data_IF_387411834632
#
_entry.id   IF_387411834632
#
_cell.length_a   1.000
_cell.length_b   1.000
_cell.length_c   1.000
_cell.angle_alpha   90.00
_cell.angle_beta   90.00
_cell.angle_gamma   90.00
#
_symmetry.space_group_name_H-M   'P 1'
#
loop_
_entity.id
_entity.type
_entity.pdbx_description
1 polymer ?
#
# COMPACT_ATOMS: atom_id res chain seq x y z
N UNK A 1 23.87 15.04 -17.85
CA UNK A 1 24.10 15.86 -16.42
C UNK A 1 22.95 16.72 -17.41
N UNK A 2 21.25 16.57 -16.56
CA UNK A 2 20.82 17.63 -16.26
C UNK A 2 21.11 18.26 -15.13
N UNK A 3 21.73 19.10 -14.59
CA UNK A 3 22.57 20.04 -13.50
C UNK A 3 22.14 21.71 -13.56
N UNK A 4 21.07 21.78 -12.84
CA UNK A 4 20.79 22.81 -12.78
C UNK A 4 18.76 22.83 -12.22
N UNK A 5 18.39 24.36 -11.79
CA UNK A 5 17.04 24.54 -11.78
C UNK A 5 16.12 23.45 -12.12
N UNK A 6 16.27 23.22 -13.79
CA UNK A 6 15.48 22.78 -14.53
C UNK A 6 15.18 21.22 -14.31
N UNK A 7 16.30 20.81 -13.81
CA UNK A 7 16.26 19.03 -13.12
C UNK A 7 16.14 19.39 -12.29
N UNK A 8 15.71 19.96 -11.29
CA UNK A 8 15.16 19.87 -9.61
C UNK A 8 13.18 19.80 -9.78
N UNK A 9 13.30 21.24 -10.49
CA UNK A 9 11.53 20.69 -11.49
C UNK A 9 11.39 19.91 -11.80
N UNK A 10 11.84 18.90 -12.56
CA UNK A 10 11.95 18.20 -13.75
C UNK A 10 11.58 16.68 -12.25
N UNK A 11 12.65 16.09 -11.11
CA UNK A 11 12.03 16.04 -10.35
C UNK A 11 11.08 15.95 -9.42
N UNK A 12 11.24 17.16 -8.82
CA UNK A 12 9.37 17.48 -8.16
C UNK A 12 8.25 17.26 -8.71
N UNK A 13 8.23 17.20 -10.36
CA UNK A 13 7.49 17.20 -10.86
C UNK A 13 6.61 15.66 -10.98
N UNK A 14 7.87 14.66 -11.15
CA UNK A 14 7.73 13.60 -11.21
C UNK A 14 7.54 13.11 -9.74
N UNK A 15 8.67 13.53 -8.93
CA UNK A 15 7.93 12.82 -7.33
C UNK A 15 6.20 13.18 -6.77
N UNK A 16 5.63 14.49 -7.43
CA UNK A 16 4.25 14.88 -7.24
C UNK A 16 3.29 13.69 -7.89
N UNK A 17 3.88 13.17 -9.24
CA UNK A 17 2.90 12.26 -9.86
C UNK A 17 2.83 11.17 -9.49
N UNK A 18 4.15 10.52 -8.92
CA UNK A 18 4.35 9.51 -8.04
C UNK A 18 3.46 9.45 -6.64
N UNK A 19 3.45 10.95 -5.98
CA UNK A 19 2.97 10.43 -5.02
C UNK A 19 1.31 11.07 -4.97
N UNK A 20 0.68 11.22 -5.97
CA UNK A 20 -0.56 11.41 -6.27
C UNK A 20 -0.97 9.91 -7.20
N UNK A 21 -0.33 8.91 -7.41
CA UNK A 21 -0.58 7.88 -7.59
C UNK A 21 -0.67 6.98 -6.54
N UNK A 22 0.43 7.38 -5.67
CA UNK A 22 -0.04 6.50 -4.23
C UNK A 22 -0.93 6.88 -3.46
N UNK A 23 -1.23 8.64 -3.19
CA UNK A 23 -2.63 8.38 -3.32
C UNK A 23 -3.80 8.35 -3.34
N UNK A 24 -3.93 8.37 -4.88
CA UNK A 24 -4.77 7.50 -5.57
C UNK A 24 -5.37 5.77 -5.43
N UNK A 25 -3.86 4.93 -5.23
CA UNK A 25 -4.12 4.05 -4.61
C UNK A 25 -4.82 3.60 -2.72
N UNK A 26 -4.26 4.52 -2.31
CA UNK A 26 -4.86 5.05 -0.80
C UNK A 26 -6.34 5.37 -0.87
N UNK A 27 -6.34 6.22 -1.83
CA UNK A 27 -8.10 6.26 -2.20
C UNK A 27 -9.09 5.01 -2.56
N UNK A 28 -8.32 4.23 -3.25
CA UNK A 28 -9.08 3.38 -3.72
C UNK A 28 -9.19 2.03 -2.64
N UNK A 29 -7.69 2.19 -1.93
CA UNK A 29 -8.31 1.27 -0.47
C UNK A 29 -8.99 1.34 0.67
N UNK A 30 -9.24 2.79 0.88
CA UNK A 30 -10.37 2.77 1.98
C UNK A 30 -11.59 3.02 0.95
N UNK A 31 -11.69 2.62 0.07
CA UNK A 31 -13.04 1.99 -1.15
C UNK A 31 -13.47 0.41 -0.51
N UNK A 32 -12.56 0.10 -0.07
CA UNK A 32 -12.17 -1.56 0.03
C UNK A 32 -11.59 -1.90 -1.18
N UNK A 33 -11.57 -1.65 -1.96
CA UNK A 33 -10.39 -2.58 -3.15
C UNK A 33 -9.01 -2.56 -2.51
N UNK A 34 -9.09 -4.14 -1.93
CA UNK A 34 -7.92 -4.70 -1.30
C UNK A 34 -6.77 -4.92 -2.27
N UNK A 35 -7.23 -4.87 -3.43
CA UNK A 35 -5.86 -5.29 -4.74
C UNK A 35 -5.33 -3.79 -4.79
N UNK A 36 -5.51 -2.73 -4.03
CA UNK A 36 -4.84 -1.46 -4.15
C UNK A 36 -3.20 -1.87 -3.37
N UNK A 37 -3.94 -2.31 -2.14
CA UNK A 37 -2.81 -2.60 -1.29
C UNK A 37 -1.62 -3.76 -1.87
N UNK A 38 -2.06 -4.27 -2.14
CA UNK A 38 -1.52 -5.50 -3.31
C UNK A 38 -0.56 -4.70 -4.25
N UNK A 39 -0.98 -3.95 -5.17
CA UNK A 39 -0.26 -3.01 -5.92
C UNK A 39 0.71 -2.09 -5.24
N UNK A 40 0.49 -1.40 -4.36
CA UNK A 40 0.88 -0.83 -3.42
C UNK A 40 2.65 -1.10 -3.36
N UNK A 41 2.03 -2.43 -2.78
CA UNK A 41 3.22 -3.32 -1.97
C UNK A 41 4.51 -4.21 -2.79
N UNK A 42 3.65 -4.42 -4.05
CA UNK A 42 4.84 -4.62 -5.41
C UNK A 42 5.49 -3.59 -5.55
N UNK A 43 5.45 -2.49 -5.79
CA UNK A 43 5.72 -1.31 -6.27
C UNK A 43 6.74 -0.44 -5.12
N UNK A 44 6.38 -0.60 -4.00
CA UNK A 44 7.41 0.00 -2.95
C UNK A 44 8.50 -1.31 -2.83
N UNK A 45 8.02 -2.81 -2.98
CA UNK A 45 9.02 -3.70 -2.91
C UNK A 45 10.01 -3.79 -3.76
N UNK A 46 9.43 -3.46 -5.18
CA UNK A 46 10.46 -3.44 -6.10
C UNK A 46 11.22 -2.39 -6.40
N UNK A 47 10.88 -1.12 -5.45
CA UNK A 47 11.81 0.25 -5.61
C UNK A 47 12.78 -0.40 -4.15
N UNK A 48 11.99 -0.27 -3.25
CA UNK A 48 13.40 -1.01 -2.10
C UNK A 48 14.41 -2.41 -2.53
N UNK A 49 14.40 -2.84 -4.02
CA UNK A 49 15.47 -3.97 -4.43
C UNK A 49 16.06 -2.97 -4.95
N UNK A 50 15.63 -2.09 -5.92
CA UNK A 50 16.44 -1.06 -6.21
C UNK A 50 17.34 0.06 -5.70
N UNK A 51 17.32 0.40 -4.15
CA UNK A 51 18.01 0.99 -3.64
C UNK A 51 18.88 -0.04 -2.97
N UNK A 52 18.50 -1.54 -2.39
CA UNK A 52 19.19 -2.26 -2.26
C UNK A 52 20.39 -2.40 -3.12
N UNK A 53 20.11 -2.53 -4.30
CA UNK A 53 21.27 -2.76 -5.30
C UNK A 53 21.84 -1.52 -5.41
N UNK A 54 21.42 -0.16 -5.45
CA UNK A 54 22.58 0.96 -5.15
C UNK A 54 23.45 1.54 -3.65
N UNK A 55 22.92 0.08 -2.91
CA UNK A 55 23.71 -0.12 -1.14
C UNK A 55 23.03 1.54 -0.54
N UNK A 56 21.93 1.93 -0.87
CA UNK A 56 20.96 2.90 -0.27
C UNK A 56 20.43 1.74 1.37
N UNK A 57 20.91 2.02 2.23
CA UNK A 57 20.16 0.42 3.28
C UNK A 57 19.33 1.54 3.88
N UNK A 58 19.29 3.05 4.13
CA UNK A 58 18.69 3.90 5.03
C UNK A 58 17.24 4.04 4.19
N UNK A 59 17.24 4.50 2.92
CA UNK A 59 16.32 4.39 2.33
C UNK A 59 15.01 3.23 1.62
N UNK A 60 16.26 2.15 2.17
CA UNK A 60 15.83 0.50 2.02
C UNK A 60 14.62 0.44 3.37
N UNK A 61 15.22 0.58 4.47
CA UNK A 61 14.37 0.52 5.95
C UNK A 61 13.27 1.56 6.22
N UNK A 62 13.54 3.29 4.86
CA UNK A 62 12.02 3.82 5.15
C UNK A 62 11.12 2.84 4.01
N UNK A 63 11.60 2.55 3.00
CA UNK A 63 10.53 1.51 2.38
C UNK A 63 10.29 0.14 2.88
N UNK A 64 10.95 -0.10 3.91
CA UNK A 64 10.64 -1.92 4.48
C UNK A 64 9.40 -1.36 5.56
N UNK A 65 9.44 0.03 5.98
CA UNK A 65 8.61 0.34 7.11
C UNK A 65 7.01 0.93 6.44
N UNK A 66 7.50 1.46 5.86
CA UNK A 66 6.12 1.65 4.70
C UNK A 66 5.18 0.49 4.38
N UNK A 67 6.03 -0.70 3.95
CA UNK A 67 5.54 -1.70 3.62
C UNK A 67 5.11 -2.37 4.95
N UNK A 68 5.56 -2.38 5.48
CA UNK A 68 4.73 -2.84 7.13
C UNK A 68 3.71 -2.36 7.47
N UNK A 69 3.30 -0.98 7.35
CA UNK A 69 2.36 -0.61 7.32
C UNK A 69 1.20 -0.80 6.09
N UNK A 70 1.53 -1.29 4.83
CA UNK A 70 0.72 -1.41 4.14
C UNK A 70 0.35 -2.45 4.64
N UNK A 71 1.15 -3.74 4.87
CA UNK A 71 0.41 -4.77 5.15
C UNK A 71 -0.19 -5.18 5.90
N UNK A 72 -0.05 -4.26 7.01
CA UNK A 72 -0.91 -4.11 8.10
C UNK A 72 -2.47 -3.50 7.34
N UNK A 73 -2.38 -2.27 7.15
CA UNK A 73 -3.73 -1.82 6.34
C UNK A 73 -4.42 -3.03 5.30
N UNK A 74 -3.61 -4.18 4.70
CA UNK A 74 -4.10 -4.90 4.10
C UNK A 74 -4.94 -6.04 4.41
N UNK A 75 -4.32 -6.42 5.84
CA UNK A 75 -5.17 -7.05 6.59
C UNK A 75 -5.55 -6.66 7.51
N UNK A 76 -6.29 -5.66 7.76
CA UNK A 76 -7.05 -4.69 8.38
C UNK A 76 -8.46 -4.57 6.98
N UNK A 77 -7.82 -3.84 5.98
CA UNK A 77 -9.09 -4.61 4.96
C UNK A 77 -9.68 -5.64 4.96
N UNK A 78 -8.92 -6.62 4.69
CA UNK A 78 -9.88 -7.84 4.63
C UNK A 78 -10.41 -8.30 6.19
N UNK A 79 -10.38 -8.11 7.29
CA UNK A 79 -11.00 -8.50 8.21
C UNK A 79 -12.15 -7.54 8.69
N UNK A 80 -12.05 -6.12 8.23
CA UNK A 80 -13.28 -5.24 7.74
C UNK A 80 -14.41 -5.99 6.75
N UNK A 81 -13.88 -6.55 5.75
CA UNK A 81 -14.86 -7.02 4.57
C UNK A 81 -15.41 -8.24 5.14
N UNK A 82 -14.64 -9.50 5.92
CA UNK A 82 -14.74 -10.64 6.30
C UNK A 82 -15.75 -10.05 8.00
N UNK A 83 -15.85 -9.30 8.70
CA UNK A 83 -16.85 -8.77 9.24
C UNK A 83 -17.93 -8.03 8.79
N UNK A 84 -18.21 -7.66 7.71
CA UNK A 84 -19.10 -6.54 7.15
C UNK A 84 -20.22 -8.36 6.10
N UNK A 85 -19.14 -9.25 5.87
CA UNK A 85 -20.03 -10.35 5.43
C UNK A 85 -20.90 -10.96 6.60
N UNK A 86 -20.12 -11.41 7.56
CA UNK A 86 -20.74 -11.84 8.90
C UNK A 86 -22.20 -11.11 9.32
N UNK A 87 -21.85 -9.92 9.52
CA UNK A 87 -23.03 -8.82 9.64
C UNK A 87 -23.95 -9.40 8.93
N UNK A 88 -24.07 -9.68 7.67
CA UNK A 88 -25.01 -9.22 7.00
C UNK A 88 -26.00 -11.16 6.47
N UNK A 89 -25.13 -11.92 7.49
CA UNK A 89 -25.88 -12.64 8.15
C UNK A 89 -27.13 -12.54 9.05
N UNK A 90 -28.36 -12.87 8.86
CA UNK A 90 -29.21 -13.10 9.90
C UNK A 90 -29.13 -13.97 11.25
N UNK A 91 -29.51 -13.16 12.56
CA UNK A 91 -29.23 -13.74 13.49
C UNK A 91 -30.53 -15.00 13.19
N UNK A 92 -30.10 -16.27 13.47
CA UNK A 92 -30.62 -17.41 13.18
C UNK A 92 -29.97 -18.36 12.35
N UNK A 93 -29.45 -18.20 11.32
CA UNK A 93 -29.02 -18.81 10.30
C UNK A 93 -27.52 -19.42 10.56
N UNK A 94 -26.92 -19.00 11.87
CA UNK A 94 -25.59 -19.39 12.26
C UNK A 94 -25.48 -20.96 12.18
N UNK A 95 -24.65 -22.05 11.78
CA UNK A 95 -24.71 -23.40 12.64
C UNK A 95 -24.03 -23.32 13.51
N UNK A 96 -24.47 -24.03 14.34
CA UNK A 96 -24.32 -24.81 15.81
C UNK A 96 -22.45 -24.52 16.03
N UNK A 97 -22.08 -23.91 16.63
CA UNK A 97 -20.93 -24.00 17.01
C UNK A 97 -20.49 -25.42 17.75
N UNK A 98 -20.40 -26.47 17.60
CA UNK A 98 -19.75 -27.44 18.16
C UNK A 98 -18.58 -27.66 18.52
N UNK A 99 -18.07 -27.49 19.98
CA UNK A 99 -16.42 -27.56 20.12
C UNK A 99 -15.94 -28.60 19.72
#
# INVERSE_FOLDING_TARGET
MITGTAGTVIALLFDAVVAAGFAGLGLAARNGASWAFIVGMSIYGLDALLLAWATDWLSVAFHGLALFFLFNGFRASRQLAAARAAALIPPGIAPPLTP
#
